data_IF_420202538350
#
_entry.id   IF_420202538350
#
_cell.length_a   1.000
_cell.length_b   1.000
_cell.length_c   1.000
_cell.angle_alpha   90.00
_cell.angle_beta   90.00
_cell.angle_gamma   90.00
#
_symmetry.space_group_name_H-M   'P 1'
#
loop_
_entity.id
_entity.type
_entity.pdbx_description
1 polymer ?
#
# COMPACT_ATOMS: atom_id res chain seq x y z
N UNK A 1 3.40 -6.47 -9.69
CA UNK A 1 2.53 -5.73 -9.85
C UNK A 1 0.69 -5.80 -10.12
N UNK A 2 -0.03 -4.66 -9.51
CA UNK A 2 -1.29 -4.99 -9.67
C UNK A 2 -2.16 -4.93 -10.26
N UNK A 3 -2.86 -6.12 -10.49
CA UNK A 3 -3.97 -6.54 -11.69
C UNK A 3 -5.37 -5.99 -11.49
N UNK A 4 -4.55 -4.65 -12.08
CA UNK A 4 -6.34 -3.85 -12.49
C UNK A 4 -6.71 -3.93 -13.94
N UNK A 5 -8.06 -4.24 -13.92
CA UNK A 5 -8.82 -4.37 -14.85
C UNK A 5 -8.61 -3.92 -15.98
N UNK A 6 -7.87 -2.56 -16.23
CA UNK A 6 -7.43 -2.23 -17.53
C UNK A 6 -6.31 -2.55 -17.91
N UNK A 7 -5.23 -3.26 -17.16
CA UNK A 7 -3.87 -3.88 -17.02
C UNK A 7 -4.18 -5.06 -17.80
N UNK A 8 -5.60 -5.99 -17.20
CA UNK A 8 -5.86 -7.20 -17.59
C UNK A 8 -6.09 -7.14 -19.07
N UNK A 9 -6.62 -6.25 -19.97
CA UNK A 9 -6.91 -5.63 -20.76
C UNK A 9 -5.61 -6.32 -22.00
N UNK A 10 -4.27 -5.56 -21.20
CA UNK A 10 -2.87 -5.94 -22.21
C UNK A 10 -2.54 -6.91 -22.08
N UNK A 11 -2.29 -7.34 -20.64
CA UNK A 11 -1.22 -8.43 -20.11
C UNK A 11 -1.96 -9.42 -18.94
N UNK A 12 -1.57 -10.61 -19.39
CA UNK A 12 -1.67 -11.86 -17.86
C UNK A 12 -1.36 -11.25 -17.11
N UNK A 13 -1.64 -12.23 -15.72
CA UNK A 13 -1.38 -11.73 -14.50
C UNK A 13 -1.59 -13.14 -13.78
N UNK A 14 -0.49 -13.70 -12.85
CA UNK A 14 -0.36 -14.94 -12.26
C UNK A 14 -1.14 -14.37 -11.01
N UNK A 15 -1.35 -15.43 -10.08
CA UNK A 15 -2.25 -15.66 -8.92
C UNK A 15 -1.15 -14.40 -8.27
N UNK A 16 -1.62 -13.81 -6.84
CA UNK A 16 -1.12 -12.41 -6.33
C UNK A 16 -0.41 -13.87 -5.30
N UNK A 17 0.62 -13.14 -5.57
CA UNK A 17 2.48 -13.74 -4.66
C UNK A 17 2.52 -12.99 -3.57
N UNK A 18 2.01 -11.84 -3.07
CA UNK A 18 2.17 -10.99 -2.09
C UNK A 18 0.43 -9.92 -1.82
N UNK A 19 -0.13 -9.76 -1.03
CA UNK A 19 -0.99 -9.06 -0.23
C UNK A 19 -0.60 -8.14 0.03
N UNK A 20 -1.68 -6.92 -0.18
CA UNK A 20 -0.84 -5.39 0.07
C UNK A 20 -2.24 -4.87 0.59
N UNK A 21 -1.64 -4.78 1.93
CA UNK A 21 -2.63 -3.87 2.92
C UNK A 21 -2.71 -2.35 2.83
N UNK A 22 -3.22 -1.75 3.43
CA UNK A 22 -3.01 -0.05 2.76
C UNK A 22 -3.27 0.39 4.40
N UNK A 23 -2.28 1.46 4.18
CA UNK A 23 -2.80 1.81 5.95
C UNK A 23 -2.26 3.47 5.37
N UNK A 24 -3.30 4.12 6.89
CA UNK A 24 -2.59 5.54 7.13
C UNK A 24 -1.67 5.77 8.70
N UNK A 25 -0.75 7.24 7.93
CA UNK A 25 0.25 7.39 8.47
C UNK A 25 0.35 8.50 8.70
N UNK A 26 0.22 8.70 10.51
CA UNK A 26 -0.38 10.07 10.98
C UNK A 26 1.09 10.50 12.02
N UNK A 27 0.97 11.76 12.20
CA UNK A 27 2.04 12.34 13.48
C UNK A 27 1.22 12.03 14.81
N UNK A 28 2.51 11.10 15.26
CA UNK A 28 1.83 10.95 17.18
C UNK A 28 1.25 12.45 17.82
N UNK A 29 0.62 12.38 18.73
CA UNK A 29 -0.30 13.78 19.13
C UNK A 29 -1.41 14.71 18.67
N UNK A 30 -1.62 14.03 17.27
CA UNK A 30 -2.72 14.62 16.36
C UNK A 30 -3.99 13.87 16.59
N UNK A 31 -5.01 14.43 16.71
CA UNK A 31 -5.93 14.27 16.65
C UNK A 31 -6.66 12.67 15.61
N UNK A 32 -5.69 12.42 14.74
CA UNK A 32 -5.88 11.17 13.99
C UNK A 32 -5.41 9.77 14.83
N UNK A 33 -4.28 10.32 15.57
CA UNK A 33 -3.27 9.31 16.30
C UNK A 33 -4.04 7.68 16.80
N UNK A 34 -5.12 7.91 17.32
CA UNK A 34 -6.45 6.62 17.73
C UNK A 34 -7.44 6.56 17.10
N UNK A 35 -7.34 6.72 15.72
CA UNK A 35 -8.66 6.81 14.88
C UNK A 35 -8.61 5.09 14.86
N UNK A 36 -9.96 4.90 14.73
CA UNK A 36 -10.57 3.14 14.80
C UNK A 36 -10.80 3.01 13.39
N UNK A 37 -11.58 3.73 12.43
CA UNK A 37 -12.38 4.13 11.46
C UNK A 37 -12.01 5.02 10.24
N UNK A 38 -11.98 4.33 8.57
CA UNK A 38 -12.10 5.58 8.37
C UNK A 38 -12.50 7.16 8.02
N UNK A 39 -13.84 7.05 8.94
CA UNK A 39 -14.78 8.15 8.60
C UNK A 39 -14.25 9.53 10.29
N UNK A 40 -13.21 8.84 11.23
CA UNK A 40 -12.32 9.69 11.95
C UNK A 40 -11.57 10.47 10.88
N UNK A 41 -11.20 10.11 9.98
CA UNK A 41 -10.45 11.03 8.91
C UNK A 41 -11.10 11.80 8.14
N UNK A 42 -12.78 11.98 8.36
CA UNK A 42 -13.50 13.26 7.79
C UNK A 42 -12.83 14.18 7.94
N UNK A 43 -12.49 15.41 6.86
CA UNK A 43 -11.71 16.65 7.06
C UNK A 43 -10.54 16.55 6.69
N UNK A 44 -9.70 15.54 7.03
CA UNK A 44 -8.17 15.68 6.92
C UNK A 44 -7.90 15.25 5.70
N UNK A 45 -6.30 16.18 5.74
CA UNK A 45 -5.92 16.88 4.59
C UNK A 45 -5.05 15.25 4.03
N UNK A 46 -4.93 14.10 3.18
CA UNK A 46 -5.10 13.33 2.94
C UNK A 46 -3.82 13.16 1.57
N UNK A 47 -2.52 12.44 1.60
CA UNK A 47 -2.22 12.62 0.52
C UNK A 47 -1.40 11.08 -0.14
N UNK A 48 -1.93 11.19 -1.03
CA UNK A 48 -1.01 9.93 -1.89
C UNK A 48 -0.11 10.25 -2.62
N UNK A 49 0.45 8.93 -3.29
CA UNK A 49 1.51 8.86 -4.44
C UNK A 49 0.78 9.16 -5.95
N UNK A 50 1.36 9.60 -6.60
CA UNK A 50 0.67 9.98 -7.96
C UNK A 50 0.33 8.76 -8.67
N UNK A 51 -0.21 8.75 -9.75
CA UNK A 51 -0.55 7.40 -10.92
C UNK A 51 -0.62 5.50 -9.64
N UNK A 52 -0.72 5.96 -8.72
CA UNK A 52 -1.13 4.85 -7.99
C UNK A 52 -2.19 4.54 -6.78
N UNK A 53 -2.50 3.45 -6.16
CA UNK A 53 -3.46 3.01 -5.44
C UNK A 53 -3.43 4.25 -4.48
N UNK A 54 -2.15 4.47 -3.54
CA UNK A 54 -1.98 5.03 -2.62
C UNK A 54 -2.73 6.09 -2.66
N UNK A 55 -3.37 6.88 -3.40
CA UNK A 55 -3.86 8.54 -4.48
C UNK A 55 -5.16 8.02 -4.43
N UNK A 56 -5.89 7.24 -5.52
CA UNK A 56 -7.38 7.03 -5.72
C UNK A 56 -7.67 6.41 -4.49
N UNK A 57 -7.29 5.45 -3.38
CA UNK A 57 -7.68 5.16 -2.68
C UNK A 57 -8.44 5.82 -1.49
N UNK A 58 -8.00 7.54 -1.62
CA UNK A 58 -8.29 8.62 -0.11
C UNK A 58 -10.23 8.79 -0.68
N UNK A 59 -9.82 8.77 -1.91
CA UNK A 59 -11.70 9.04 -2.42
C UNK A 59 -12.60 8.36 -1.17
N UNK A 60 -11.82 7.30 -0.98
CA UNK A 60 -13.22 5.88 -0.49
C UNK A 60 -13.54 7.03 1.50
N UNK A 61 -12.80 8.21 2.16
CA UNK A 61 -13.06 8.57 2.99
C UNK A 61 -13.69 9.40 2.86
N UNK A 62 -14.96 9.70 3.46
CA UNK A 62 -16.16 10.42 3.27
C UNK A 62 -15.51 11.85 4.34
N UNK A 63 -15.66 13.29 3.31
CA UNK A 63 -15.59 14.45 3.02
C UNK A 63 -13.48 14.67 3.66
N UNK A 64 -12.97 13.83 3.00
CA UNK A 64 -11.50 13.42 3.07
C UNK A 64 -10.97 15.16 2.49
N UNK A 65 -9.97 15.85 2.78
CA UNK A 65 -9.31 17.09 1.74
C UNK A 65 -8.30 16.27 1.17
N UNK A 66 -8.47 15.74 0.15
CA UNK A 66 -7.67 14.95 -0.82
C UNK A 66 -7.01 16.32 -1.52
N UNK A 67 -5.12 16.01 -1.20
CA UNK A 67 -4.44 16.76 -1.26
C UNK A 67 -4.11 16.17 -2.75
N UNK A 68 -3.34 17.37 -3.51
CA UNK A 68 -2.53 17.05 -5.06
C UNK A 68 -1.37 16.29 -4.81
N UNK A 69 -1.73 14.87 -5.17
CA UNK A 69 -0.55 13.79 -5.33
C UNK A 69 0.88 14.02 -5.60
N UNK A 70 2.25 13.30 -4.64
CA UNK A 70 3.17 13.48 -4.94
C UNK A 70 3.89 12.58 -5.85
N UNK A 71 5.08 12.79 -6.07
CA UNK A 71 5.70 11.76 -7.13
C UNK A 71 6.44 10.77 -6.39
N UNK A 72 6.75 9.85 -4.99
CA UNK A 72 7.06 9.85 -4.44
C UNK A 72 6.63 9.50 -2.93
N UNK A 73 7.04 8.35 -2.35
CA UNK A 73 6.80 8.31 -0.64
C UNK A 73 7.83 9.26 -0.19
N UNK A 74 8.93 9.03 -0.18
CA UNK A 74 9.70 9.92 0.63
C UNK A 74 9.44 11.56 0.86
N UNK A 75 8.98 12.26 -0.95
CA UNK A 75 8.35 13.00 -0.79
C UNK A 75 6.54 13.47 0.02
N UNK A 76 5.83 12.25 0.59
CA UNK A 76 5.07 12.22 1.18
C UNK A 76 4.99 12.11 2.63
N UNK A 77 6.41 11.42 3.26
CA UNK A 77 6.99 11.54 4.57
C UNK A 77 7.26 12.69 4.66
N UNK A 78 8.08 13.70 4.00
CA UNK A 78 8.52 14.92 4.09
C UNK A 78 7.64 15.72 4.46
N UNK A 79 5.98 15.88 3.70
CA UNK A 79 5.29 16.34 3.85
C UNK A 79 4.45 16.27 5.54
N UNK A 80 4.51 15.13 5.40
CA UNK A 80 3.96 14.58 6.93
C UNK A 80 4.64 14.65 7.88
N UNK A 81 5.96 15.36 7.91
CA UNK A 81 6.72 15.58 8.75
C UNK A 81 6.41 17.39 9.04
N UNK A 82 6.74 17.81 8.09
CA UNK A 82 6.60 19.03 7.98
C UNK A 82 5.22 19.86 9.00
N UNK A 83 4.07 18.66 8.88
CA UNK A 83 2.40 19.01 9.18
C UNK A 83 1.80 19.90 7.69
N UNK A 84 2.41 19.75 6.58
CA UNK A 84 1.42 20.04 5.45
C UNK A 84 0.46 19.76 4.97
N UNK A 85 0.76 17.68 5.63
CA UNK A 85 -0.74 17.08 5.33
C UNK A 85 -1.08 16.34 7.04
N UNK A 86 -2.53 15.65 7.00
CA UNK A 86 -3.02 15.08 8.20
C UNK A 86 -2.14 13.59 8.34
N UNK A 87 -2.41 13.37 7.23
CA UNK A 87 -2.29 11.59 7.32
C UNK A 87 -1.68 11.33 5.44
N UNK A 88 -1.25 10.25 5.17
CA UNK A 88 -0.65 9.58 4.14
C UNK A 88 -0.99 8.54 4.16
N UNK A 89 -1.22 7.75 2.94
CA UNK A 89 -1.56 6.47 2.62
C UNK A 89 -0.17 5.44 2.34
N UNK A 90 -0.05 4.47 2.77
CA UNK A 90 1.31 3.59 2.71
C UNK A 90 0.73 2.23 2.28
N UNK A 91 1.46 1.38 2.01
CA UNK A 91 1.67 -0.11 2.32
C UNK A 91 2.17 -0.50 3.48
N UNK A 92 0.79 -0.99 4.08
CA UNK A 92 0.99 -1.44 5.75
C UNK A 92 2.79 -2.17 5.80
N UNK A 93 2.77 -2.96 4.89
CA UNK A 93 4.14 -3.99 4.93
C UNK A 93 5.41 -3.24 5.07
N UNK A 94 5.53 -1.85 4.84
CA UNK A 94 6.32 -0.81 4.79
C UNK A 94 6.71 -0.19 5.46
N UNK A 95 5.83 -0.21 6.22
CA UNK A 95 5.42 1.01 7.27
C UNK A 95 6.83 0.53 8.34
N UNK A 96 7.47 -0.94 9.06
CA UNK A 96 8.80 -0.70 10.14
C UNK A 96 9.71 0.06 9.29
N UNK A 97 10.00 -0.03 8.67
CA UNK A 97 11.11 0.84 7.78
C UNK A 97 10.87 2.38 7.85
N UNK A 98 9.76 2.94 7.71
CA UNK A 98 9.61 4.43 7.76
C UNK A 98 9.46 4.86 9.03
N UNK A 99 9.07 4.35 10.32
CA UNK A 99 8.59 3.97 11.91
C UNK A 99 10.04 3.80 12.45
N UNK A 100 11.28 3.31 11.57
CA UNK A 100 12.26 2.88 12.35
C UNK A 100 13.49 4.47 12.25
N UNK A 101 12.93 5.20 10.76
CA UNK A 101 13.49 6.36 10.63
C UNK A 101 12.85 7.72 11.24
N UNK A 102 11.44 7.28 11.30
CA UNK A 102 10.45 8.81 12.22
C UNK A 102 9.64 8.30 13.40
N UNK A 103 10.26 7.76 14.37
CA UNK A 103 9.52 7.58 15.55
C UNK A 103 8.22 8.12 15.99
N UNK A 104 8.28 9.58 15.60
CA UNK A 104 7.10 10.09 16.12
C UNK A 104 6.03 9.91 14.88
N UNK A 105 5.84 8.79 14.06
CA UNK A 105 4.74 8.62 13.27
C UNK A 105 4.09 7.59 13.73
N UNK A 106 2.70 7.21 13.32
CA UNK A 106 1.64 6.28 14.17
C UNK A 106 1.15 6.05 12.60
N UNK A 107 0.95 4.48 12.62
CA UNK A 107 0.66 3.94 11.70
C UNK A 107 -0.90 3.63 12.06
N UNK A 108 -2.06 3.44 11.35
CA UNK A 108 -3.36 3.26 11.37
C UNK A 108 -3.55 2.09 10.22
N UNK A 109 -4.01 0.99 11.04
CA UNK A 109 -4.43 -0.10 9.96
C UNK A 109 -6.02 -0.68 10.07
N UNK A 110 -6.58 -0.57 9.21
CA UNK A 110 -8.02 -1.30 9.77
C UNK A 110 -8.38 -2.80 9.76
N UNK A 111 -9.41 -3.49 10.18
CA UNK A 111 -9.84 -5.01 10.06
C UNK A 111 -9.91 -5.02 8.32
N UNK A 112 -10.19 -6.42 8.24
CA UNK A 112 -10.07 -6.77 6.72
C UNK A 112 -11.67 -6.41 6.25
N UNK A 113 -11.87 -5.29 5.08
CA UNK A 113 -12.74 -5.20 4.51
C UNK A 113 -13.53 -3.65 5.32
N UNK A 114 -12.64 -3.32 6.34
CA UNK A 114 -13.04 -2.06 6.64
C UNK A 114 -12.14 -0.66 6.64
N UNK A 115 -11.26 -0.53 5.70
CA UNK A 115 -10.26 -0.02 5.73
C UNK A 115 -9.88 0.46 4.19
N UNK A 116 -9.01 1.00 3.82
CA UNK A 116 -8.80 1.28 1.82
C UNK A 116 -8.60 -0.17 0.89
N UNK A 117 -9.88 -0.04 -0.12
CA UNK A 117 -9.88 -1.13 -0.68
C UNK A 117 -9.09 -0.79 -2.04
N UNK A 118 -8.15 -1.23 -2.55
CA UNK A 118 -7.55 -0.50 -3.98
C UNK A 118 -8.36 -1.39 -5.28
N UNK A 119 -8.98 -2.34 -4.83
CA UNK A 119 -9.68 -3.10 -5.94
C UNK A 119 -9.35 -4.24 -6.37
N UNK A 120 -8.21 -4.66 -6.02
CA UNK A 120 -7.32 -5.83 -6.46
C UNK A 120 -6.68 -6.24 -5.30
N UNK A 121 -6.39 -7.58 -4.89
CA UNK A 121 -5.74 -8.24 -3.60
C UNK A 121 -4.48 -7.73 -3.17
N UNK A 122 -3.95 -7.87 -4.45
CA UNK A 122 -2.06 -7.63 -3.72
C UNK A 122 -1.26 -7.49 -5.48
N UNK A 123 0.33 -7.83 -4.93
CA UNK A 123 1.49 -8.04 -6.27
C UNK A 123 1.35 -9.37 -7.33
N UNK A 124 0.81 -8.73 -8.50
CA UNK A 124 0.97 -10.24 -9.50
C UNK A 124 2.36 -10.20 -10.00
N UNK A 125 2.33 -11.03 -11.25
CA UNK A 125 3.72 -11.15 -12.30
C UNK A 125 3.06 -10.72 -13.08
N UNK A 126 3.22 -10.12 -13.81
CA UNK A 126 2.53 -9.39 -15.91
C UNK A 126 3.00 -10.44 -16.41
N UNK A 127 3.01 -10.93 -17.53
CA UNK A 127 3.27 -11.94 -18.61
C UNK A 127 2.68 -10.82 -20.04
N UNK A 128 3.32 -11.31 -21.41
CA UNK A 128 2.21 -11.19 -21.67
C UNK A 128 1.01 -11.93 -22.66
N UNK A 129 -0.20 -11.20 -23.30
CA UNK A 129 -1.11 -12.56 -23.69
C UNK A 129 -0.76 -13.73 -23.94
N UNK A 130 0.17 -13.66 -25.15
CA UNK A 130 1.04 -14.77 -25.91
C UNK A 130 1.61 -15.42 -24.58
N UNK A 131 2.04 -15.41 -23.56
CA UNK A 131 2.80 -16.53 -23.17
C UNK A 131 2.08 -17.13 -22.15
N UNK A 132 1.00 -17.94 -22.02
CA UNK A 132 0.14 -18.89 -21.63
C UNK A 132 0.87 -19.88 -20.71
N UNK A 133 1.62 -20.61 -21.53
CA UNK A 133 2.26 -21.91 -21.26
C UNK A 133 3.33 -20.69 -19.73
N UNK A 134 4.12 -19.88 -20.21
CA UNK A 134 4.93 -19.81 -18.79
C UNK A 134 3.81 -19.27 -17.58
N UNK A 135 2.51 -18.51 -18.14
CA UNK A 135 1.69 -18.34 -16.83
C UNK A 135 1.54 -19.52 -16.15
N UNK A 136 1.04 -20.50 -16.68
CA UNK A 136 1.11 -21.60 -15.99
C UNK A 136 1.96 -22.22 -15.06
N UNK A 137 3.35 -21.77 -15.67
CA UNK A 137 4.30 -22.67 -15.06
C UNK A 137 4.78 -21.69 -13.76
N UNK A 138 4.53 -20.34 -14.39
CA UNK A 138 4.63 -19.38 -12.67
C UNK A 138 3.81 -19.55 -11.81
N UNK A 139 2.29 -19.37 -12.36
CA UNK A 139 1.82 -19.76 -11.25
C UNK A 139 1.62 -21.40 -10.45
N UNK A 140 1.99 -22.23 -10.84
CA UNK A 140 2.25 -23.80 -10.62
C UNK A 140 3.41 -23.57 -9.46
N UNK A 141 4.46 -22.79 -9.76
CA UNK A 141 5.58 -22.25 -9.13
C UNK A 141 5.17 -21.92 -7.84
N UNK A 142 4.36 -20.50 -7.96
CA UNK A 142 4.01 -19.75 -6.62
C UNK A 142 2.99 -20.10 -5.90
N UNK A 143 2.46 -21.35 -6.23
CA UNK A 143 1.33 -22.18 -5.29
C UNK A 143 2.41 -23.02 -4.31
N UNK A 144 3.55 -23.49 -5.10
CA UNK A 144 4.31 -24.09 -4.46
C UNK A 144 5.53 -23.78 -3.00
N UNK A 145 4.63 -22.40 -2.86
CA UNK A 145 5.42 -20.80 -1.97
C UNK A 145 4.58 -20.83 -0.90
N UNK A 146 4.32 -21.36 0.45
CA UNK A 146 3.09 -21.26 1.65
C UNK A 146 3.40 -19.68 1.75
N UNK A 147 2.12 -19.16 2.93
CA UNK A 147 2.53 -17.98 3.40
C UNK A 147 3.80 -17.50 4.55
N UNK A 148 4.69 -18.68 5.19
CA UNK A 148 5.26 -18.67 6.34
C UNK A 148 6.90 -18.32 4.84
N UNK A 149 6.55 -19.35 4.18
CA UNK A 149 7.99 -18.88 3.40
C UNK A 149 7.94 -17.42 2.66
N UNK A 150 7.04 -16.86 2.20
CA UNK A 150 6.84 -15.61 1.87
C UNK A 150 6.87 -14.42 2.54
N UNK A 151 6.21 -14.99 4.20
CA UNK A 151 6.80 -13.78 5.22
C UNK A 151 8.29 -14.17 5.41
N UNK A 152 8.72 -14.80 5.23
CA UNK A 152 10.26 -15.63 6.17
C UNK A 152 11.55 -14.38 4.43
N UNK A 153 11.01 -14.31 3.29
CA UNK A 153 11.25 -13.94 1.98
C UNK A 153 11.38 -12.76 2.31
N UNK A 154 10.10 -11.86 2.70
CA UNK A 154 9.73 -10.73 3.05
C UNK A 154 10.42 -9.86 3.89
N UNK A 155 10.74 -10.17 4.85
CA UNK A 155 11.76 -10.25 6.17
C UNK A 155 13.24 -10.10 5.80
N UNK A 156 13.64 -11.18 4.95
CA UNK A 156 14.55 -11.11 4.47
C UNK A 156 15.28 -9.83 4.07
N UNK A 157 13.97 -9.81 3.16
CA UNK A 157 14.33 -8.60 1.96
C UNK A 157 14.04 -7.07 2.52
N UNK A 158 13.49 -6.90 3.05
CA UNK A 158 13.35 -5.94 4.41
C UNK A 158 15.07 -5.48 5.28
N UNK A 159 15.51 -6.84 5.53
CA UNK A 159 16.17 -6.44 6.52
C UNK A 159 18.26 -6.20 5.78
N UNK A 160 17.84 -6.77 4.46
CA UNK A 160 18.50 -6.60 3.27
C UNK A 160 19.03 -5.05 2.66
N UNK A 161 18.07 -4.53 2.81
CA UNK A 161 17.66 -3.17 2.51
C UNK A 161 18.66 -2.56 2.71
N UNK A 162 19.57 -1.68 1.64
CA UNK A 162 20.81 -0.65 1.20
C UNK A 162 20.30 0.16 2.17
N UNK A 163 21.29 0.70 3.52
CA UNK A 163 20.85 1.89 3.70
C UNK A 163 21.05 3.07 3.02
#
# INVERSE_FOLDING_TARGET
>A
MADTESRKEAINFTSPYHETVYALMVNAGTQYENATSLADFNGASVLGQKDTALDWTIDQIEGVNHLTAVASVPDMIARLQQGTCDAIVINLENAPGYLASNPNFVVISFPEGEGLDPGFKGACVGLRKSDDALLGLADAVLATIDQEQRDELWDTALNNQPT
#
